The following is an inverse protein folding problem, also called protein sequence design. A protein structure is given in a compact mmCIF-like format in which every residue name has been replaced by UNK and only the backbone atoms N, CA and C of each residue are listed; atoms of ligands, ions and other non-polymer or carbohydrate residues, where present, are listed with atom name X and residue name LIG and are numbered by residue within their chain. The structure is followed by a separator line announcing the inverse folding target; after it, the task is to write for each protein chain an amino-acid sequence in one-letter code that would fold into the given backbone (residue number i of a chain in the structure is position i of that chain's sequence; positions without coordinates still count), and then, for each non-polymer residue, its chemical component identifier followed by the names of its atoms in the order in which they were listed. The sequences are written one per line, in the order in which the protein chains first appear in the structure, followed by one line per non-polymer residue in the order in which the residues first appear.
data_IF_485141719186
#
_entry.id   IF_485141719186
#
_cell.length_a   1.000
_cell.length_b   1.000
_cell.length_c   1.000
_cell.angle_alpha   90.00
_cell.angle_beta   90.00
_cell.angle_gamma   90.00
#
_symmetry.space_group_name_H-M   'P 1'
#
loop_
_entity.id
_entity.type
_entity.pdbx_description
1 polymer ?
#
# COMPACT_ATOMS: atom_id res chain seq x y z
N UNK A 1 4.27 -6.19 4.03
CA UNK A 1 5.21 -6.69 3.64
C UNK A 1 5.04 -7.42 2.59
N UNK A 2 4.20 -7.56 1.91
CA UNK A 2 4.35 -7.62 0.40
C UNK A 2 5.03 -7.00 -0.54
N UNK A 3 6.08 -7.60 -1.18
CA UNK A 3 7.05 -6.73 -2.18
C UNK A 3 6.42 -6.58 -3.44
N UNK A 4 5.26 -5.44 -3.84
CA UNK A 4 5.25 -5.70 -5.55
C UNK A 4 5.21 -3.78 -5.96
N UNK A 5 5.95 -3.56 -6.62
CA UNK A 5 6.73 -2.58 -7.24
C UNK A 5 5.37 -1.78 -7.84
N UNK A 6 4.38 -2.28 -8.31
CA UNK A 6 3.22 -2.00 -9.61
C UNK A 6 3.53 -2.02 -11.01
N UNK A 7 3.64 -2.02 -11.88
CA UNK A 7 3.17 -2.15 -13.49
C UNK A 7 4.33 -0.68 -14.14
N UNK A 8 4.81 -1.24 -15.09
CA UNK A 8 5.74 0.07 -15.66
C UNK A 8 4.64 1.62 -16.24
N UNK A 9 3.80 0.65 -17.22
CA UNK A 9 2.76 1.85 -17.42
C UNK A 9 2.21 2.46 -16.22
N UNK A 10 2.03 1.96 -14.75
CA UNK A 10 1.95 2.66 -13.64
C UNK A 10 2.52 4.30 -13.63
N UNK A 11 3.93 4.13 -13.76
CA UNK A 11 4.97 5.47 -14.08
C UNK A 11 5.53 5.75 -15.18
N UNK A 12 5.28 5.37 -16.69
CA UNK A 12 4.62 5.80 -17.61
C UNK A 12 3.50 6.62 -17.59
N UNK A 13 2.57 6.80 -17.23
CA UNK A 13 1.12 7.29 -16.62
C UNK A 13 1.49 8.12 -16.41
N UNK A 14 2.70 8.53 -15.08
CA UNK A 14 2.70 9.55 -14.10
C UNK A 14 3.44 10.79 -15.22
N UNK A 15 4.31 10.19 -15.93
CA UNK A 15 4.97 11.03 -16.83
C UNK A 15 4.19 11.44 -17.99
N UNK A 16 3.77 10.42 -18.51
CA UNK A 16 2.45 11.16 -19.89
C UNK A 16 1.19 12.34 -18.80
N UNK A 17 1.31 12.12 -17.60
CA UNK A 17 0.56 13.58 -16.99
C UNK A 17 1.26 14.87 -16.58
N UNK A 18 2.46 14.70 -16.95
CA UNK A 18 3.25 15.86 -16.47
C UNK A 18 4.29 15.55 -15.63
N UNK A 19 4.05 14.81 -14.94
CA UNK A 19 5.49 14.51 -13.77
C UNK A 19 6.79 13.75 -14.22
N UNK A 20 7.30 15.20 -15.35
CA UNK A 20 8.54 14.57 -16.06
C UNK A 20 9.61 13.59 -15.17
N UNK A 21 10.00 12.80 -15.39
CA UNK A 21 11.38 12.31 -15.05
C UNK A 21 10.52 10.68 -14.37
N UNK A 22 9.64 10.55 -13.50
CA UNK A 22 8.47 9.67 -12.90
C UNK A 22 8.86 8.52 -14.55
N UNK A 23 8.81 8.15 -15.43
CA UNK A 23 8.52 7.07 -16.24
C UNK A 23 9.25 5.88 -15.54
N UNK A 24 8.66 4.80 -16.29
CA UNK A 24 9.58 3.33 -15.36
C UNK A 24 11.04 3.07 -15.63
N UNK A 25 11.46 3.70 -16.88
CA UNK A 25 12.83 3.98 -16.97
C UNK A 25 13.49 4.55 -15.82
N UNK A 26 12.93 6.00 -15.55
CA UNK A 26 13.35 7.16 -14.58
C UNK A 26 13.40 6.31 -13.06
N UNK A 27 12.68 5.50 -12.49
CA UNK A 27 12.06 5.37 -11.47
C UNK A 27 12.95 4.02 -10.86
N UNK A 28 13.23 2.94 -12.42
CA UNK A 28 13.33 1.49 -11.86
C UNK A 28 15.19 1.92 -11.11
N UNK A 29 16.15 2.91 -11.74
CA UNK A 29 17.32 3.10 -10.77
C UNK A 29 17.09 3.03 -9.25
N UNK A 30 16.44 3.90 -8.85
CA UNK A 30 16.01 3.74 -7.08
C UNK A 30 15.41 2.41 -6.72
N UNK A 31 14.56 1.70 -7.37
CA UNK A 31 13.80 0.14 -6.73
C UNK A 31 15.42 -0.47 -7.01
N UNK A 32 16.04 -0.84 -7.40
CA UNK A 32 17.84 -1.33 -7.74
C UNK A 32 18.43 -0.74 -6.57
N UNK A 33 18.48 0.33 -6.34
CA UNK A 33 19.51 0.92 -5.06
C UNK A 33 18.87 0.98 -3.96
N UNK A 34 17.85 0.41 -3.77
CA UNK A 34 17.49 0.04 -2.07
C UNK A 34 16.84 -1.39 -1.83
N UNK A 35 17.27 -1.81 -3.00
CA UNK A 35 16.88 -3.51 -3.18
C UNK A 35 17.89 -4.37 -2.35
N UNK A 36 17.78 -5.82 -1.52
CA UNK A 36 18.67 -6.24 -1.14
C UNK A 36 17.97 -7.85 -1.52
N UNK A 37 18.13 -8.19 -3.13
CA UNK A 37 16.98 -9.26 -3.36
C UNK A 37 17.64 -10.57 -2.98
N UNK A 38 17.20 -11.70 -1.91
CA UNK A 38 17.37 -12.83 -2.00
C UNK A 38 17.91 -13.62 -3.16
N UNK A 39 17.01 -13.55 -4.25
CA UNK A 39 17.38 -14.42 -5.63
C UNK A 39 18.52 -13.93 -6.15
N UNK A 40 19.22 -12.78 -5.82
CA UNK A 40 20.52 -12.14 -6.38
C UNK A 40 20.15 -11.33 -7.63
N UNK A 41 20.84 -11.15 -8.56
CA UNK A 41 20.91 -9.74 -9.17
C UNK A 41 20.34 -10.02 -10.80
N UNK A 42 19.51 -9.39 -11.33
CA UNK A 42 19.08 -9.71 -12.51
C UNK A 42 18.35 -8.19 -13.24
N UNK A 43 18.18 -7.99 -14.85
CA UNK A 43 17.47 -6.97 -14.99
C UNK A 43 16.35 -6.28 -14.15
N UNK A 44 16.15 -6.70 -13.52
CA UNK A 44 14.88 -5.95 -12.33
C UNK A 44 15.22 -6.37 -10.91
N UNK A 45 16.37 -6.72 -10.94
CA UNK A 45 17.07 -6.95 -9.29
C UNK A 45 18.20 -6.52 -8.83
N UNK A 46 18.26 -6.30 -8.12
CA UNK A 46 19.63 -6.15 -7.30
C UNK A 46 20.10 -6.15 -5.74
N UNK A 47 21.03 -6.59 -5.21
CA UNK A 47 21.79 -7.09 -3.67
C UNK A 47 22.37 -5.66 -3.05
N UNK A 48 22.65 -5.85 -1.84
CA UNK A 48 23.09 -5.30 -0.98
C UNK A 48 22.57 -3.52 -0.76
N UNK A 49 21.17 -3.31 -1.03
CA UNK A 49 20.77 -2.35 -0.75
C UNK A 49 19.68 -2.67 0.50
N UNK A 50 19.20 -1.45 1.26
CA UNK A 50 19.07 -1.17 2.54
C UNK A 50 17.27 -2.12 2.90
N UNK A 51 16.49 -2.82 2.26
CA UNK A 51 15.61 -3.14 1.78
C UNK A 51 15.83 -4.80 0.95
N UNK A 52 15.53 -5.50 2.67
CA UNK A 52 15.68 -6.79 2.33
C UNK A 52 13.98 -7.39 1.44
N UNK A 53 14.70 -8.10 0.28
CA UNK A 53 13.49 -8.96 -0.49
C UNK A 53 13.74 -10.32 -0.40
N UNK A 54 12.90 -10.76 0.10
CA UNK A 54 12.68 -12.70 0.54
C UNK A 54 11.46 -13.38 -0.13
N UNK A 55 11.64 -14.71 -0.39
CA UNK A 55 10.90 -15.51 -0.54
C UNK A 55 10.07 -15.98 0.46
N UNK A 56 9.09 -16.26 0.34
CA UNK A 56 8.16 -17.28 1.14
C UNK A 56 8.85 -18.38 1.94
N UNK A 57 9.30 -18.18 3.31
CA UNK A 57 10.33 -19.79 4.05
C UNK A 57 9.57 -20.36 3.78
N UNK A 58 8.40 -20.72 3.59
CA UNK A 58 7.60 -21.86 3.71
C UNK A 58 6.14 -21.75 2.51
N UNK A 59 6.36 -23.11 1.37
CA UNK A 59 5.37 -22.71 0.69
C UNK A 59 4.02 -23.98 1.02
N UNK A 60 2.90 -23.76 1.11
CA UNK A 60 1.35 -23.96 1.66
C UNK A 60 0.89 -24.82 0.94
N UNK A 61 0.33 -26.23 1.00
CA UNK A 61 -0.52 -26.70 0.28
C UNK A 61 -1.86 -25.96 -0.47
N UNK A 62 -2.36 -25.24 0.15
CA UNK A 62 -3.42 -24.76 -0.05
C UNK A 62 -3.07 -23.56 -1.29
N UNK A 63 -1.76 -22.79 -0.74
CA UNK A 63 -1.27 -21.83 -1.80
C UNK A 63 -0.97 -22.68 -3.29
N UNK A 64 -0.13 -23.85 -3.60
CA UNK A 64 -0.06 -25.28 -4.41
C UNK A 64 -1.24 -25.10 -5.38
N UNK A 65 -2.31 -25.70 -5.00
CA UNK A 65 -3.82 -25.65 -4.89
C UNK A 65 -4.06 -24.43 -5.58
N UNK A 66 -4.02 -23.06 -5.17
CA UNK A 66 -4.67 -22.09 -5.83
C UNK A 66 -3.93 -21.82 -7.38
N UNK A 67 -2.38 -22.01 -6.87
CA UNK A 67 -1.92 -21.25 -8.28
C UNK A 67 -2.28 -22.75 -9.43
N UNK A 68 -2.47 -23.70 -8.85
CA UNK A 68 -3.08 -24.85 -10.17
C UNK A 68 -4.32 -24.74 -10.32
N UNK A 69 -5.29 -24.23 -9.42
CA UNK A 69 -6.25 -23.69 -10.14
C UNK A 69 -6.55 -22.81 -10.83
N UNK A 70 -5.61 -21.58 -10.34
CA UNK A 70 -5.77 -20.33 -11.65
C UNK A 70 -5.30 -20.46 -12.46
N UNK A 71 -3.88 -21.70 -12.41
CA UNK A 71 -3.25 -21.91 -13.88
C UNK A 71 -4.36 -22.82 -15.07
N UNK A 72 -5.87 -23.51 -14.35
CA UNK A 72 -6.38 -24.03 -15.36
C UNK A 72 -7.84 -22.53 -15.90
N UNK A 73 -7.26 -21.64 -15.16
CA UNK A 73 -8.50 -20.55 -15.45
C UNK A 73 -7.56 -19.70 -16.12
N UNK A 74 -6.71 -20.20 -17.10
CA UNK A 74 -5.89 -19.33 -17.88
C UNK A 74 -4.79 -18.56 -17.12
N UNK A 75 -4.82 -17.99 -15.95
CA UNK A 75 -3.79 -17.60 -15.77
C UNK A 75 -2.10 -18.25 -15.47
N UNK A 76 -1.19 -18.12 -16.07
CA UNK A 76 0.11 -18.78 -16.15
C UNK A 76 0.72 -18.75 -14.71
N UNK A 77 1.87 -19.38 -14.24
CA UNK A 77 2.95 -18.94 -13.37
C UNK A 77 3.43 -17.89 -13.60
N UNK A 78 3.64 -17.45 -12.66
CA UNK A 78 4.50 -16.02 -12.57
C UNK A 78 5.13 -16.73 -11.51
N UNK A 79 6.59 -16.47 -11.23
CA UNK A 79 7.68 -16.99 -10.34
C UNK A 79 7.89 -15.12 -9.55
N UNK A 80 7.87 -14.75 -10.06
CA UNK A 80 8.43 -12.69 -10.00
C UNK A 80 6.88 -11.90 -11.06
N UNK A 81 6.80 -10.99 -9.94
CA UNK A 81 5.27 -9.61 -10.07
C UNK A 81 6.39 -8.87 -9.97
N UNK A 82 7.53 -8.72 -9.90
CA UNK A 82 8.36 -7.44 -10.22
C UNK A 82 9.43 -7.69 -11.00
N UNK A 83 9.10 -8.72 -11.64
CA UNK A 83 9.89 -8.94 -13.51
C UNK A 83 9.54 -8.29 -14.44
N UNK A 84 9.54 -8.72 -15.66
CA UNK A 84 9.13 -8.40 -17.11
C UNK A 84 7.74 -8.41 -17.11
N UNK A 85 6.45 -9.42 -16.80
CA UNK A 85 5.43 -9.19 -16.49
C UNK A 85 4.70 -9.39 -15.06
N UNK A 86 3.79 -8.61 -14.57
CA UNK A 86 2.99 -9.03 -13.63
C UNK A 86 1.72 -9.97 -13.77
N UNK A 87 1.62 -10.17 -14.89
CA UNK A 87 0.59 -11.10 -15.09
C UNK A 87 0.41 -13.04 -14.82
N UNK A 88 -0.31 -13.24 -14.34
CA UNK A 88 -0.27 -14.67 -13.69
C UNK A 88 -0.36 -14.70 -12.18
N UNK A 89 -0.30 -16.27 -11.65
CA UNK A 89 -0.21 -16.48 -9.95
C UNK A 89 0.99 -17.09 -9.60
N UNK A 90 1.70 -16.70 -8.31
CA UNK A 90 2.23 -17.22 -8.15
C UNK A 90 2.55 -16.89 -6.84
N UNK A 91 3.94 -17.24 -6.34
CA UNK A 91 4.34 -16.73 -4.76
C UNK A 91 4.46 -15.36 -4.03
N UNK A 92 4.22 -14.56 -3.39
CA UNK A 92 4.46 -13.66 -3.29
C UNK A 92 6.25 -13.06 -2.92
N UNK A 93 6.51 -12.14 -3.10
CA UNK A 93 7.75 -12.00 -2.36
C UNK A 93 7.53 -10.85 -1.06
N UNK A 94 8.12 -10.71 -0.34
CA UNK A 94 7.66 -9.93 1.08
C UNK A 94 9.30 -9.35 1.66
N UNK A 95 8.78 -8.18 2.12
CA UNK A 95 10.04 -7.15 3.23
C UNK A 95 10.43 -8.14 4.34
N UNK A 96 11.47 -9.05 4.46
CA UNK A 96 11.67 -9.95 5.26
C UNK A 96 13.29 -9.61 5.62
N UNK A 97 14.01 -10.32 6.69
CA UNK A 97 14.84 -10.84 6.85
C UNK A 97 15.45 -11.84 7.56
N UNK A 98 15.43 -13.36 7.32
CA UNK A 98 15.81 -14.22 8.63
C UNK A 98 14.65 -14.64 8.96
N UNK A 99 13.37 -14.69 7.97
CA UNK A 99 11.54 -15.03 8.09
C UNK A 99 11.77 -13.78 9.52
N UNK A 100 12.32 -12.48 9.84
CA UNK A 100 11.16 -11.41 10.50
C UNK A 100 10.77 -9.93 9.37
N UNK A 101 10.08 -9.46 9.84
CA UNK A 101 9.75 -8.71 9.34
C UNK A 101 11.31 -7.28 9.19
N UNK A 102 11.08 -6.76 8.03
CA UNK A 102 12.42 -6.08 7.84
C UNK A 102 11.79 -4.51 7.22
N UNK A 103 11.47 -3.66 8.44
CA UNK A 103 11.66 -2.46 7.91
C UNK A 103 12.22 -1.39 7.27
N UNK A 104 11.88 -0.03 7.38
CA UNK A 104 12.97 1.04 6.73
C UNK A 104 13.86 1.23 7.87
N UNK A 105 12.74 1.13 8.94
CA UNK A 105 13.86 1.54 9.97
C UNK A 105 14.99 0.54 10.04
N UNK A 106 14.95 -0.74 10.07
CA UNK A 106 15.99 -1.66 9.89
C UNK A 106 16.80 -1.45 8.70
N UNK A 107 17.07 -0.93 7.96
CA UNK A 107 17.02 -0.87 6.68
C UNK A 107 17.75 0.48 6.73
N UNK A 108 17.21 1.56 7.21
CA UNK A 108 18.37 2.98 7.10
C UNK A 108 18.40 3.79 8.53
N UNK A 109 18.08 2.84 9.21
CA UNK A 109 18.16 3.86 10.83
C UNK A 109 18.79 3.00 11.63
N UNK A 110 18.48 1.79 11.91
CA UNK A 110 19.04 0.92 12.38
C UNK A 110 20.47 0.45 12.59
N UNK A 111 21.38 0.69 13.54
CA UNK A 111 23.42 0.57 13.62
C UNK A 111 24.20 1.49 12.36
N UNK A 112 22.99 2.89 11.84
CA UNK A 112 23.25 3.77 10.63
C UNK A 112 22.83 4.95 10.61
N UNK A 113 22.49 5.22 11.98
CA UNK A 113 22.44 6.70 12.19
C UNK A 113 24.05 7.48 12.39
N UNK A 114 23.66 8.35 11.34
CA UNK A 114 25.31 9.24 11.24
C UNK A 114 25.24 10.12 12.29
N UNK A 115 26.16 10.27 13.14
CA UNK A 115 26.26 11.64 13.77
C UNK A 115 25.84 13.28 13.17
N UNK A 116 25.40 13.14 12.57
CA UNK A 116 25.03 14.08 11.96
C UNK A 116 23.20 14.23 11.82
N UNK A 117 22.45 13.14 12.16
CA UNK A 117 21.28 12.88 12.11
C UNK A 117 20.79 12.84 13.88
N UNK A 118 19.95 13.83 13.86
CA UNK A 118 19.16 13.89 15.36
C UNK A 118 17.58 13.50 15.19
N UNK A 119 16.90 12.17 15.90
CA UNK A 119 15.57 11.60 15.91
C UNK A 119 14.69 12.17 16.66
N UNK A 120 13.87 12.51 17.13
CA UNK A 120 12.89 13.13 17.97
C UNK A 120 11.92 12.44 17.96
N UNK A 121 11.51 11.92 19.06
CA UNK A 121 10.42 10.75 19.20
C UNK A 121 9.64 11.30 20.22
N UNK A 122 8.20 10.93 20.08
CA UNK A 122 7.03 11.29 21.25
C UNK A 122 7.16 12.33 21.32
N UNK A 123 6.58 13.32 19.72
CA UNK A 123 6.60 15.01 19.37
C UNK A 123 5.14 15.24 18.32
N UNK A 124 4.28 15.65 18.58
CA UNK A 124 3.22 16.05 17.33
C UNK A 124 3.69 17.28 16.62
N UNK A 125 4.16 16.77 15.40
CA UNK A 125 4.25 18.35 14.50
C UNK A 125 2.80 18.74 14.14
N UNK A 126 2.94 20.52 14.97
CA UNK A 126 1.89 21.01 15.13
C UNK A 126 1.05 21.70 13.51
N UNK A 127 2.00 22.12 13.08
CA UNK A 127 2.35 23.37 11.85
C UNK A 127 3.94 23.96 11.61
N UNK A 128 3.66 23.86 10.01
CA UNK A 128 4.94 24.36 9.48
C UNK A 128 4.75 25.77 9.52
N UNK A 129 6.49 26.58 9.75
CA UNK A 129 6.43 28.01 9.82
C UNK A 129 6.55 28.22 8.07
N UNK A 130 5.93 29.24 8.32
CA UNK A 130 5.51 30.13 6.66
C UNK A 130 6.34 31.87 6.79
N UNK A 131 6.88 32.12 6.61
CA UNK A 131 7.68 33.50 6.84
C UNK A 131 7.88 34.45 5.18
N UNK A 132 7.18 35.38 4.51
CA UNK A 132 7.28 35.37 3.56
C UNK A 132 6.93 34.47 1.89
N UNK A 133 6.25 33.69 1.94
CA UNK A 133 6.36 32.47 1.29
C UNK A 133 7.32 31.52 1.06
N UNK A 134 7.86 31.43 1.92
CA UNK A 134 9.38 30.80 2.74
C UNK A 134 8.70 29.69 3.86
N UNK A 135 8.95 28.22 3.79
CA UNK A 135 9.27 27.41 5.02
C UNK A 135 9.79 27.59 5.25
N UNK A 136 10.10 27.91 6.56
CA UNK A 136 11.47 28.23 7.74
C UNK A 136 11.37 27.10 8.80
N UNK A 137 10.49 26.48 9.19
CA UNK A 137 10.83 25.18 10.05
C UNK A 137 9.31 24.71 10.57
N UNK A 138 9.21 24.12 11.60
CA UNK A 138 8.23 23.39 12.12
C UNK A 138 8.12 23.95 13.36
N UNK A 139 6.71 24.10 13.92
CA UNK A 139 5.82 23.87 15.11
C UNK A 139 5.68 22.64 15.67
N UNK A 140 6.39 22.16 17.06
CA UNK A 140 6.01 20.87 17.39
C UNK A 140 5.66 20.64 19.24
N UNK A 141 5.00 20.01 19.61
CA UNK A 141 5.00 19.98 20.83
C UNK A 141 5.24 18.43 21.48
N UNK A 142 5.51 18.37 22.28
CA UNK A 142 5.71 16.62 23.42
C UNK A 142 4.89 17.11 24.80
N UNK A 143 5.11 16.18 25.33
CA UNK A 143 4.70 16.51 27.35
C UNK A 143 5.09 17.87 27.90
N UNK A 144 6.15 18.25 27.65
CA UNK A 144 6.47 19.41 28.54
C UNK A 144 6.14 20.62 27.61
N UNK A 145 5.46 21.08 26.42
CA UNK A 145 5.52 22.38 25.98
C UNK A 145 5.49 22.42 24.24
N UNK A 146 5.72 23.55 23.66
CA UNK A 146 5.07 23.81 22.07
C UNK A 146 6.72 24.07 21.89
N UNK A 147 7.70 23.66 21.09
CA UNK A 147 9.10 24.07 20.44
C UNK A 147 8.64 24.39 18.90
N UNK A 148 9.77 25.30 18.65
CA UNK A 148 9.74 25.40 17.19
C UNK A 148 11.36 24.70 16.87
N UNK A 149 11.60 24.17 15.77
CA UNK A 149 12.50 23.44 14.84
C UNK A 149 12.72 24.37 13.54
N UNK A 150 13.92 25.39 13.45
CA UNK A 150 14.12 25.92 12.08
C UNK A 150 15.45 25.34 10.98
N UNK A 151 14.42 25.25 10.05
CA UNK A 151 15.28 24.69 8.95
C UNK A 151 16.16 25.71 7.96
N UNK A 152 17.59 25.50 7.83
CA UNK A 152 18.66 26.14 7.21
C UNK A 152 18.21 25.89 5.78
N UNK A 153 17.99 24.78 5.22
CA UNK A 153 17.75 24.53 3.74
C UNK A 153 16.57 24.33 3.40
N UNK A 154 15.74 23.40 3.84
CA UNK A 154 14.25 23.30 3.76
C UNK A 154 13.32 21.96 4.42
N UNK A 155 12.29 21.62 4.43
CA UNK A 155 11.71 21.09 5.38
C UNK A 155 10.87 20.01 4.21
N UNK A 156 11.00 18.76 4.61
CA UNK A 156 10.71 17.68 4.09
C UNK A 156 9.56 16.69 5.07
N UNK A 157 8.19 16.97 4.02
CA UNK A 157 6.98 16.36 4.95
C UNK A 157 7.28 14.94 4.36
N UNK A 158 7.11 14.11 5.32
CA UNK A 158 6.96 12.48 5.00
C UNK A 158 6.04 11.95 5.88
N UNK A 159 4.93 12.46 5.88
CA UNK A 159 4.20 12.35 7.10
C UNK A 159 2.79 11.06 6.56
N UNK A 160 2.99 10.81 5.57
CA UNK A 160 1.91 9.61 5.25
C UNK A 160 0.58 10.69 4.16
N UNK A 161 0.12 9.74 3.77
CA UNK A 161 -1.31 10.28 3.04
C UNK A 161 -2.63 10.80 3.64
N UNK A 162 -2.31 10.21 4.98
CA UNK A 162 -3.70 11.09 5.77
C UNK A 162 -2.97 12.48 6.57
N UNK A 163 -1.99 12.21 7.04
CA UNK A 163 -0.93 13.48 7.39
C UNK A 163 -0.04 14.40 6.85
N UNK A 164 0.12 14.20 5.45
CA UNK A 164 0.97 15.05 4.67
C UNK A 164 -0.40 16.37 4.64
N UNK A 165 -1.09 15.93 3.91
CA UNK A 165 -2.44 17.24 4.19
C UNK A 165 -2.79 17.64 5.03
N UNK A 166 -3.17 16.88 5.90
CA UNK A 166 -3.27 17.90 7.48
C UNK A 166 -2.37 18.79 7.72
N UNK A 167 -1.13 18.49 7.79
CA UNK A 167 0.11 19.64 8.37
C UNK A 167 0.09 20.55 7.54
N UNK A 168 -0.34 20.57 5.87
CA UNK A 168 -0.34 21.80 5.05
C UNK A 168 -1.41 22.69 5.66
N UNK A 169 -2.70 22.20 5.52
CA UNK A 169 -3.80 22.56 6.09
C UNK A 169 -3.84 23.24 7.59
N UNK A 170 -3.53 22.58 8.51
CA UNK A 170 -2.91 22.90 9.42
C UNK A 170 -1.93 24.17 9.94
N UNK A 171 -1.36 24.46 8.62
CA UNK A 171 -0.61 25.89 8.42
C UNK A 171 -0.80 26.46 7.43
N UNK A 172 -2.75 26.39 7.02
CA UNK A 172 -2.89 27.59 6.34
C UNK A 172 -2.59 27.29 4.67
N UNK A 173 -2.41 26.39 4.24
CA UNK A 173 -2.25 25.88 2.95
C UNK A 173 -2.78 25.07 2.90
N UNK A 174 -4.01 25.03 1.83
CA UNK A 174 -4.51 23.98 0.87
C UNK A 174 -5.96 24.94 0.29
N UNK A 175 -6.98 24.25 -0.07
CA UNK A 175 -8.14 25.08 -0.48
C UNK A 175 -9.02 26.34 0.40
N UNK A 176 -9.22 27.08 0.24
CA UNK A 176 -9.61 27.81 1.16
C UNK A 176 -11.05 27.86 1.68
N UNK A 177 -12.01 27.15 1.33
CA UNK A 177 -13.38 26.83 1.71
C UNK A 177 -13.04 25.89 2.61
N UNK A 178 -11.82 25.18 2.50
CA UNK A 178 -12.08 23.98 3.40
C UNK A 178 -11.33 24.67 4.41
N UNK A 179 -10.39 25.63 4.49
CA UNK A 179 -9.28 26.28 5.60
C UNK A 179 -10.62 27.17 6.32
N UNK A 180 -11.62 27.95 5.68
CA UNK A 180 -12.22 29.23 6.77
C UNK A 180 -13.34 28.03 7.10
N UNK A 181 -14.00 26.90 6.87
CA UNK A 181 -15.00 26.01 7.05
C UNK A 181 -14.74 25.66 8.74
N UNK A 182 -12.84 25.60 8.77
CA UNK A 182 -12.42 25.29 10.07
C UNK A 182 -11.88 26.31 10.97
N UNK A 183 -11.96 27.66 10.93
CA UNK A 183 -11.29 28.64 11.55
C UNK A 183 -10.28 28.75 11.00
N UNK A 184 -9.42 28.06 9.69
CA UNK A 184 -8.11 27.83 9.93
C UNK A 184 -7.61 29.42 8.66
N UNK A 185 -6.75 29.92 9.19
CA UNK A 185 -6.06 31.55 8.22
C UNK A 185 -5.74 31.21 7.18
N UNK A 186 -6.22 31.81 5.83
CA UNK A 186 -5.42 30.90 4.96
C UNK A 186 -4.05 31.99 4.24
N UNK A 187 -3.27 31.23 4.48
CA UNK A 187 -1.80 31.63 3.91
C UNK A 187 -1.35 31.47 2.71
N UNK A 188 -1.86 30.07 1.81
CA UNK A 188 -1.14 29.86 0.37
C UNK A 188 -2.54 28.92 0.48
N UNK A 189 -3.20 29.72 -0.64
CA UNK A 189 -4.17 28.91 -1.54
C UNK A 189 -3.71 27.74 -2.35
N UNK A 190 -3.75 26.39 -1.78
CA UNK A 190 -3.86 25.24 -3.04
C UNK A 190 -4.82 24.04 -3.26
N UNK A 191 -5.47 24.51 -4.08
CA UNK A 191 -6.99 23.31 -4.25
C UNK A 191 -6.95 21.80 -3.79
N UNK A 192 -5.56 21.50 -4.29
CA UNK A 192 -5.36 20.07 -4.30
C UNK A 192 -5.03 19.32 -3.09
N UNK A 193 -4.89 20.19 -1.74
CA UNK A 193 -3.92 19.31 -0.72
C UNK A 193 -5.45 18.51 -0.15
N UNK A 194 -5.12 17.32 0.23
CA UNK A 194 -6.17 16.83 0.47
C UNK A 194 -6.99 15.96 -0.80
N UNK A 195 -7.06 16.60 -1.62
CA UNK A 195 -8.02 15.69 -3.11
C UNK A 195 -6.79 14.87 -3.64
N UNK A 196 -7.75 13.93 -4.20
CA UNK A 196 -7.64 12.88 -4.90
C UNK A 196 -7.21 11.40 -4.00
N UNK A 197 -7.28 11.48 -2.74
CA UNK A 197 -7.45 9.96 -1.91
C UNK A 197 -7.40 8.82 -2.97
N UNK A 198 -6.70 8.09 -3.32
CA UNK A 198 -6.66 6.59 -3.55
C UNK A 198 -6.31 5.58 -2.71
N UNK A 199 -7.46 4.49 -2.75
CA UNK A 199 -6.88 3.03 -2.45
C UNK A 199 -7.35 1.94 -3.35
N UNK A 200 -6.76 0.52 -2.78
CA UNK A 200 -7.21 -0.19 -2.94
C UNK A 200 -8.05 -1.21 -2.26
N UNK A 201 -9.59 -1.22 -2.84
CA UNK A 201 -10.80 -1.90 -2.33
C UNK A 201 -10.56 -3.55 -2.89
N UNK A 202 -11.01 -3.85 -1.44
CA UNK A 202 -10.75 -5.81 -1.17
C UNK A 202 -12.38 -6.30 -0.50
N UNK A 203 -12.21 -7.40 -1.93
CA UNK A 203 -13.45 -7.96 -1.16
C UNK A 203 -13.15 -9.50 -1.04
N UNK A 204 -13.80 -10.09 0.02
CA UNK A 204 -13.14 -11.57 0.32
C UNK A 204 -14.21 -12.57 0.01
N UNK A 205 -13.79 -13.39 -0.41
CA UNK A 205 -14.98 -14.50 -0.87
C UNK A 205 -14.11 -15.97 0.87
N UNK A 206 -14.58 -15.87 1.27
CA UNK A 206 -14.69 -16.84 3.15
C UNK A 206 -15.41 -18.31 2.97
N UNK A 207 -14.35 -19.25 3.39
CA UNK A 207 -14.15 -20.61 2.48
C UNK A 207 -13.91 -21.52 4.07
N UNK A 208 -14.88 -22.33 4.59
CA UNK A 208 -14.73 -23.61 5.63
C UNK A 208 -13.96 -24.14 4.90
N UNK A 209 -12.52 -25.07 5.59
CA UNK A 209 -11.32 -25.92 5.01
C UNK A 209 -12.17 -27.29 4.83
N UNK A 210 -12.24 -28.09 4.20
CA UNK A 210 -12.47 -29.49 4.32
C UNK A 210 -11.44 -30.29 5.19
N UNK A 211 -10.61 -29.57 5.55
CA UNK A 211 -9.02 -30.62 6.09
C UNK A 211 -8.52 -29.30 6.78
N UNK A 212 -7.63 -30.27 8.03
CA UNK A 212 -6.76 -28.25 9.07
C UNK A 212 -5.97 -28.62 8.35
N UNK A 213 -5.34 -27.52 7.20
CA UNK A 213 -4.49 -26.87 7.06
C UNK A 213 -4.26 -25.70 6.60
N UNK A 214 -4.77 -24.62 7.79
CA UNK A 214 -4.87 -23.58 7.36
C UNK A 214 -4.37 -22.67 8.65
N UNK A 215 -4.07 -21.74 8.89
CA UNK A 215 -3.01 -20.96 9.92
C UNK A 215 -4.38 -20.70 11.27
N UNK A 216 -5.77 -20.90 11.16
CA UNK A 216 -6.71 -20.84 11.65
C UNK A 216 -6.66 -22.40 13.20
N UNK A 217 -6.06 -23.48 12.08
CA UNK A 217 -5.89 -24.79 13.16
C UNK A 217 -4.84 -24.65 14.38
N UNK A 218 -4.13 -23.71 14.09
CA UNK A 218 -2.66 -23.40 14.70
C UNK A 218 -3.13 -22.40 15.82
N UNK A 219 -4.01 -21.39 15.55
CA UNK A 219 -4.54 -20.17 16.97
C UNK A 219 -5.45 -21.22 17.57
N UNK A 220 -6.54 -21.87 17.16
CA UNK A 220 -7.70 -23.05 17.94
C UNK A 220 -6.63 -23.70 18.54
N UNK A 221 -5.70 -24.35 18.41
CA UNK A 221 -4.33 -25.45 19.34
C UNK A 221 -3.35 -25.36 19.65
N UNK A 222 -3.52 -24.97 20.80
CA UNK A 222 -2.13 -25.04 21.56
C UNK A 222 -1.32 -25.49 21.67
N UNK A 223 -1.18 -26.84 21.57
CA UNK A 223 0.00 -27.62 21.10
C UNK A 223 0.63 -27.34 20.06
N UNK A 224 -0.59 -27.15 18.73
CA UNK A 224 0.06 -27.48 17.26
C UNK A 224 0.49 -25.53 17.13
N UNK A 225 0.04 -24.97 18.04
CA UNK A 225 0.30 -23.62 17.38
C UNK A 225 2.08 -23.52 18.39
N UNK A 226 1.96 -24.31 19.68
CA UNK A 226 3.04 -24.27 19.96
C UNK A 226 4.47 -24.98 19.40
N UNK A 227 4.24 -25.98 18.73
CA UNK A 227 4.95 -26.62 17.87
C UNK A 227 5.47 -25.92 16.72
N UNK A 228 4.25 -24.98 16.18
CA UNK A 228 4.99 -24.52 15.03
C UNK A 228 5.44 -22.92 15.35
N UNK A 229 5.56 -22.59 16.87
CA UNK A 229 6.18 -21.24 17.10
C UNK A 229 7.79 -21.83 17.17
N UNK A 230 7.71 -23.51 17.67
CA UNK A 230 8.98 -23.70 18.00
C UNK A 230 9.82 -24.37 16.80
N UNK A 231 9.53 -24.55 15.96
CA UNK A 231 9.50 -24.52 14.18
C UNK A 231 9.95 -23.40 13.73
N UNK A 232 9.72 -22.29 14.27
CA UNK A 232 10.22 -20.93 13.38
C UNK A 232 11.21 -20.51 14.72
N UNK A 233 11.00 -20.16 15.41
CA UNK A 233 12.23 -20.58 16.62
C UNK A 233 13.57 -20.93 16.51
N UNK A 234 13.59 -21.82 16.10
CA UNK A 234 15.04 -22.95 15.67
C UNK A 234 15.56 -22.80 13.93
N UNK A 235 14.13 -23.05 13.82
CA UNK A 235 14.14 -23.40 11.50
C UNK A 235 13.88 -22.15 11.14
N UNK A 236 13.50 -20.91 11.96
CA UNK A 236 12.97 -19.76 10.88
C UNK A 236 12.11 -20.42 9.75
N UNK A 237 11.18 -21.44 9.53
CA UNK A 237 10.50 -21.98 8.74
C UNK A 237 9.27 -22.30 9.31
N UNK A 238 8.21 -22.78 8.35
CA UNK A 238 6.90 -22.85 8.40
C UNK A 238 5.42 -21.93 8.89
N UNK A 239 4.38 -22.26 9.42
CA UNK A 239 3.38 -20.67 9.07
C UNK A 239 3.86 -19.70 9.90
N UNK A 240 4.59 -19.66 10.95
CA UNK A 240 4.71 -18.15 11.61
C UNK A 240 6.08 -17.39 10.90
N UNK A 241 7.08 -17.91 10.08
CA UNK A 241 7.83 -17.22 9.13
C UNK A 241 7.15 -17.15 8.03
N UNK A 242 5.66 -17.31 7.56
CA UNK A 242 5.06 -16.49 6.49
C UNK A 242 4.36 -15.14 7.07
N UNK A 243 3.75 -14.73 6.23
CA UNK A 243 2.80 -13.32 6.46
C UNK A 243 1.30 -13.70 6.55
N UNK A 244 0.90 -14.95 6.39
CA UNK A 244 -0.64 -15.71 5.88
C UNK A 244 -0.68 -14.51 4.49
N UNK A 245 -0.49 -14.16 4.05
CA UNK A 245 -0.56 -14.02 2.51
C UNK A 245 0.38 -14.99 1.90
N UNK A 246 0.00 -16.05 1.21
CA UNK A 246 0.86 -16.75 0.41
C UNK A 246 1.15 -16.90 -1.16
N UNK A 247 0.15 -16.14 -2.04
CA UNK A 247 -0.16 -16.61 -3.13
C UNK A 247 -0.89 -15.24 -3.98
N UNK A 248 -0.37 -14.85 -4.97
CA UNK A 248 -1.65 -13.69 -6.16
C UNK A 248 -1.42 -14.20 -7.19
N UNK A 249 -2.52 -13.93 -7.50
CA UNK A 249 -2.72 -13.86 -9.42
C UNK A 249 -3.19 -12.24 -9.88
N UNK A 250 -2.52 -11.96 -10.34
CA UNK A 250 -2.64 -10.75 -11.52
C UNK A 250 -3.39 -11.10 -12.88
N UNK A 251 -4.82 -10.73 -12.94
CA UNK A 251 -5.82 -10.95 -14.64
C UNK A 251 -6.24 -9.72 -14.60
N UNK A 252 -6.74 -9.32 -15.86
CA UNK A 252 -7.91 -8.37 -16.49
C UNK A 252 -9.01 -8.89 -16.11
N UNK A 253 -9.89 -7.80 -15.13
CA UNK A 253 -11.41 -8.25 -14.81
C UNK A 253 -11.88 -8.21 -16.16
N UNK A 254 -11.54 -7.69 -17.09
CA UNK A 254 -12.78 -7.99 -18.43
C UNK A 254 -11.73 -8.35 -19.60
N UNK A 255 -12.65 -8.23 -20.87
CA UNK A 255 -11.54 -8.44 -22.22
C UNK A 255 -11.21 -7.17 -22.59
N UNK A 256 -11.88 -5.90 -22.26
CA UNK A 256 -11.70 -4.67 -22.58
C UNK A 256 -10.55 -3.57 -21.56
N UNK A 257 -10.10 -4.11 -21.01
CA UNK A 257 -8.92 -4.29 -19.98
C UNK A 257 -7.80 -4.35 -20.73
N UNK A 258 -6.52 -3.37 -21.00
CA UNK A 258 -5.50 -3.66 -21.62
C UNK A 258 -4.43 -4.64 -21.00
N UNK A 259 -4.34 -4.29 -19.51
CA UNK A 259 -3.58 -4.86 -18.77
C UNK A 259 -4.34 -5.25 -17.28
N UNK A 260 -3.23 -6.16 -16.42
CA UNK A 260 -4.15 -6.49 -15.27
C UNK A 260 -5.07 -5.03 -14.19
N UNK A 261 -5.44 -5.47 -13.90
CA UNK A 261 -6.42 -4.21 -13.11
C UNK A 261 -7.07 -5.08 -12.17
N UNK A 262 -6.81 -6.47 -11.62
CA UNK A 262 -7.45 -6.96 -10.66
C UNK A 262 -6.09 -7.92 -9.93
N UNK A 263 -6.20 -7.81 -8.79
CA UNK A 263 -5.29 -8.74 -8.28
C UNK A 263 -6.13 -10.00 -7.05
N UNK A 264 -5.74 -11.00 -7.13
CA UNK A 264 -6.40 -11.77 -6.25
C UNK A 264 -5.56 -12.53 -5.42
N UNK A 265 -5.92 -12.28 -4.30
CA UNK A 265 -4.91 -12.76 -2.71
C UNK A 265 -5.28 -14.06 -2.15
N UNK A 266 -4.44 -15.58 -2.33
CA UNK A 266 -5.05 -16.16 -1.42
C UNK A 266 -4.66 -15.83 -0.05
N UNK A 267 -5.29 -16.30 0.98
CA UNK A 267 -4.83 -16.41 2.39
C UNK A 267 -5.64 -17.34 2.96
N UNK A 268 -4.33 -17.99 3.43
CA UNK A 268 -4.67 -19.50 4.55
C UNK A 268 -5.13 -19.10 5.81
N UNK A 269 -6.33 -18.46 5.91
CA UNK A 269 -7.06 -18.16 7.16
C UNK A 269 -8.23 -17.23 7.16
N UNK A 270 -9.07 -17.37 7.94
CA UNK A 270 -10.41 -16.30 7.83
C UNK A 270 -10.66 -16.36 8.76
N UNK A 271 -11.28 -14.38 9.09
CA UNK A 271 -11.79 -14.21 10.44
C UNK A 271 -12.94 -14.72 10.47
N UNK A 272 -13.85 -14.01 11.95
CA UNK A 272 -15.04 -13.65 12.03
C UNK A 272 -15.31 -12.15 12.53
N UNK A 273 -16.44 -11.91 13.59
CA UNK A 273 -16.61 -11.03 13.88
C UNK A 273 -15.33 -10.39 14.56
N UNK A 274 -14.87 -8.99 14.54
CA UNK A 274 -13.85 -8.31 15.15
C UNK A 274 -12.48 -8.67 14.33
N UNK A 275 -12.09 -9.17 13.73
CA UNK A 275 -11.46 -9.90 13.07
C UNK A 275 -10.31 -10.90 13.88
N UNK A 276 -11.10 -11.74 14.49
CA UNK A 276 -10.68 -12.39 15.27
C UNK A 276 -10.90 -14.33 14.89
N UNK A 277 -9.89 -15.18 14.22
CA UNK A 277 -9.81 -16.32 13.36
C UNK A 277 -10.78 -16.76 14.31
N UNK A 278 -11.46 -17.49 13.06
CA UNK A 278 -12.79 -18.46 13.25
C UNK A 278 -12.27 -20.00 13.97
N UNK A 279 -12.98 -20.09 14.78
CA UNK A 279 -12.72 -21.61 15.59
C UNK A 279 -12.60 -22.84 14.46
N UNK A 280 -12.99 -22.48 13.47
CA UNK A 280 -12.03 -23.58 12.68
C UNK A 280 -10.91 -23.70 11.23
N UNK A 281 -11.04 -24.64 10.44
CA UNK A 281 -9.73 -24.52 9.65
C UNK A 281 -10.76 -24.03 8.74
N UNK A 282 -10.26 -22.66 7.54
CA UNK A 282 -10.86 -21.97 6.89
C UNK A 282 -9.62 -20.56 6.57
N UNK A 283 -10.16 -20.36 5.04
CA UNK A 283 -9.17 -19.36 4.20
C UNK A 283 -10.13 -18.47 3.45
N UNK A 284 -9.00 -17.76 3.33
CA UNK A 284 -9.85 -16.54 2.07
C UNK A 284 -9.41 -16.65 0.78
N UNK A 285 -10.71 -16.01 -0.39
CA UNK A 285 -9.88 -15.35 -1.71
C UNK A 285 -10.25 -14.06 -1.45
N UNK A 286 -9.21 -13.11 -1.58
CA UNK A 286 -9.50 -12.08 -1.70
C UNK A 286 -9.26 -10.84 -3.30
N UNK A 287 -10.38 -10.66 -3.81
CA UNK A 287 -10.27 -9.82 -5.09
C UNK A 287 -9.99 -8.26 -4.49
N UNK A 288 -9.34 -7.59 -5.44
CA UNK A 288 -8.45 -6.20 -5.15
C UNK A 288 -8.83 -5.16 -6.64
N UNK A 289 -9.20 -4.28 -7.05
CA UNK A 289 -8.94 -3.53 -7.94
C UNK A 289 -7.92 -2.91 -7.44
N UNK A 290 -7.00 -2.90 -8.52
CA UNK A 290 -5.92 -2.33 -7.85
C UNK A 290 -5.95 -0.80 -9.24
N UNK A 291 -6.60 -0.02 -9.69
CA UNK A 291 -6.63 0.34 -10.99
C UNK A 291 -7.95 1.39 -10.56
N UNK A 292 -8.46 1.58 -9.38
CA UNK A 292 -9.82 2.17 -8.96
C UNK A 292 -10.25 3.30 -9.49
N UNK A 293 -11.08 4.26 -9.85
CA UNK A 293 -11.92 5.19 -10.82
C UNK A 293 -11.57 6.25 -9.52
N UNK A 294 -12.91 5.68 -8.24
CA UNK A 294 -12.67 6.89 -7.44
C UNK A 294 -12.09 7.11 -6.68
N UNK A 295 -12.18 8.01 -6.58
CA UNK A 295 -11.33 9.59 -5.74
C UNK A 295 -11.94 9.93 -4.40
N UNK A 296 -11.61 10.07 -3.41
CA UNK A 296 -11.75 10.23 -1.74
C UNK A 296 -10.98 11.22 -1.76
N UNK A 297 -10.93 11.96 -0.11
CA UNK A 297 -10.43 13.15 0.31
C UNK A 297 -10.22 12.99 1.86
N UNK A 298 -9.03 13.42 2.36
CA UNK A 298 -8.56 13.59 3.76
C UNK A 298 -8.58 15.32 3.82
N UNK A 299 -9.01 15.97 4.89
CA UNK A 299 -9.51 17.25 5.29
C UNK A 299 -9.27 17.39 7.07
N UNK A 300 -8.75 18.18 7.44
CA UNK A 300 -8.70 18.01 8.44
C UNK A 300 -10.31 18.59 9.36
N UNK A 301 -10.36 18.05 10.68
CA UNK A 301 -11.51 18.30 11.21
C UNK A 301 -11.92 19.56 11.70
N UNK A 302 -10.53 20.03 12.60
CA UNK A 302 -10.57 21.53 13.13
C UNK A 302 -9.18 22.13 13.48
N UNK A 303 -8.70 23.07 13.81
CA UNK A 303 -7.24 23.12 14.06
C UNK A 303 -6.47 22.51 15.07
N UNK A 304 -6.66 21.84 15.54
CA UNK A 304 -6.29 21.04 16.75
C UNK A 304 -5.43 19.92 15.92
N UNK A 305 -4.17 19.77 15.81
CA UNK A 305 -3.12 18.94 15.49
C UNK A 305 -3.60 17.25 15.93
N UNK A 306 -4.34 17.09 17.16
CA UNK A 306 -4.13 16.13 17.78
C UNK A 306 -4.97 15.09 17.25
N UNK A 307 -6.53 15.89 16.39
CA UNK A 307 -7.71 15.13 16.17
C UNK A 307 -7.12 14.78 14.77
N UNK A 308 -7.95 14.06 14.52
CA UNK A 308 -8.12 12.43 13.38
C UNK A 308 -8.96 13.34 12.06
N UNK A 309 -7.63 13.17 11.03
CA UNK A 309 -8.59 14.35 9.70
C UNK A 309 -9.56 13.24 9.13
N UNK A 310 -10.76 13.96 8.55
CA UNK A 310 -12.25 13.82 8.00
C UNK A 310 -11.18 12.63 6.89
N UNK A 311 -11.92 11.65 6.85
CA UNK A 311 -11.24 10.85 5.55
C UNK A 311 -12.94 10.08 4.63
N UNK A 312 -12.55 10.40 3.61
CA UNK A 312 -14.26 9.58 2.59
C UNK A 312 -13.26 9.09 1.34
N UNK A 313 -13.19 7.75 1.10
CA UNK A 313 -12.86 7.27 0.30
C UNK A 313 -13.76 6.93 -1.09
N UNK A 314 -14.95 7.49 -0.87
CA UNK A 314 -16.05 7.23 -2.16
C UNK A 314 -16.09 5.91 -2.76
N UNK A 315 -15.32 5.16 -1.98
CA UNK A 315 -15.83 3.68 -2.71
C UNK A 315 -17.29 2.92 -3.54
N UNK A 316 -16.97 2.36 -4.77
CA UNK A 316 -17.94 1.83 -5.09
C UNK A 316 -19.01 2.94 -5.64
N UNK A 317 -18.34 4.08 -6.05
CA UNK A 317 -19.39 5.26 -6.71
C UNK A 317 -19.17 5.22 -8.02
N UNK A 318 -18.11 4.48 -8.82
CA UNK A 318 -18.21 4.44 -10.22
C UNK A 318 -18.52 3.03 -10.72
N UNK A 319 -19.24 3.51 -11.85
CA UNK A 319 -19.79 1.82 -11.97
C UNK A 319 -18.77 1.27 -12.58
N UNK A 320 -17.51 1.49 -13.00
CA UNK A 320 -16.43 0.67 -13.90
C UNK A 320 -15.81 -0.33 -12.14
N UNK A 321 -15.70 0.56 -10.58
CA UNK A 321 -15.40 -0.20 -9.72
C UNK A 321 -16.47 -1.03 -9.18
N UNK A 322 -17.48 -0.48 -9.28
CA UNK A 322 -18.89 -1.54 -8.63
C UNK A 322 -18.86 -3.07 -9.55
N UNK A 323 -18.39 -2.52 -10.95
CA UNK A 323 -17.99 -3.90 -12.42
C UNK A 323 -16.42 -4.96 -11.72
N UNK A 324 -15.81 -4.10 -11.55
CA UNK A 324 -14.98 -4.89 -11.17
C UNK A 324 -14.79 -6.01 -9.56
N UNK A 325 -15.34 -4.52 -8.50
CA UNK A 325 -15.86 -5.71 -7.83
C UNK A 325 -16.19 -7.06 -7.44
N UNK A 326 -17.50 -6.81 -8.52
CA UNK A 326 -18.32 -7.72 -8.81
C UNK A 326 -17.76 -9.52 -9.65
N UNK A 327 -16.94 -8.68 -10.37
CA UNK A 327 -16.11 -9.81 -11.48
C UNK A 327 -14.96 -10.36 -10.29
N UNK A 328 -14.71 -9.48 -9.73
CA UNK A 328 -13.25 -9.86 -8.98
C UNK A 328 -13.78 -10.93 -7.79
N UNK A 329 -14.96 -10.91 -7.04
CA UNK A 329 -15.80 -11.91 -6.49
C UNK A 329 -16.17 -13.16 -7.45
N UNK A 330 -16.82 -13.10 -8.26
CA UNK A 330 -16.90 -13.59 -9.18
C UNK A 330 -15.96 -14.86 -9.78
N UNK A 331 -14.52 -14.01 -10.02
CA UNK A 331 -13.20 -14.75 -9.96
C UNK A 331 -12.99 -15.87 -9.27
N UNK A 332 -13.23 -15.08 -7.50
CA UNK A 332 -12.66 -16.04 -6.39
C UNK A 332 -13.51 -17.08 -6.27
N UNK A 333 -14.46 -16.99 -6.74
CA UNK A 333 -15.55 -18.33 -6.85
C UNK A 333 -14.54 -19.48 -7.46
N UNK A 334 -14.90 -18.68 -8.81
CA UNK A 334 -14.07 -20.12 -10.04
C UNK A 334 -12.50 -20.53 -9.10
N UNK A 335 -11.82 -20.03 -9.21
CA UNK A 335 -10.94 -20.69 -8.36
C UNK A 335 -11.17 -21.20 -7.33
N UNK A 336 -12.05 -21.54 -6.15
CA UNK A 336 -12.28 -22.06 -5.32
C UNK A 336 -13.16 -23.00 -5.78
N UNK A 337 -13.82 -23.42 -6.68
CA UNK A 337 -14.64 -24.18 -7.45
C UNK A 337 -14.05 -24.96 -8.30
N UNK A 338 -12.68 -24.81 -8.64
CA UNK A 338 -11.99 -25.74 -9.66
C UNK A 338 -10.38 -26.05 -8.89
N UNK A 339 -10.33 -27.64 -9.38
CA UNK A 339 -9.62 -28.29 -9.19
C UNK A 339 -8.13 -28.53 -9.24
N UNK A 340 -7.07 -28.30 -8.09
CA UNK A 340 -7.53 -28.83 -6.76
C UNK A 340 -8.05 -28.15 -5.86
N UNK A 341 -8.38 -26.87 -6.13
CA UNK A 341 -8.80 -25.61 -4.76
C UNK A 341 -10.34 -25.97 -4.41
N UNK A 342 -11.03 -26.78 -5.07
CA UNK A 342 -12.19 -27.06 -4.70
C UNK A 342 -12.00 -28.23 -3.90
N UNK A 343 -11.10 -29.32 -3.78
CA UNK A 343 -10.80 -30.18 -3.24
C UNK A 343 -10.57 -29.83 -1.62
N UNK A 344 -10.54 -28.53 -1.43
CA UNK A 344 -9.88 -28.19 -0.09
C UNK A 344 -11.65 -27.49 0.80
N UNK A 345 -12.35 -27.15 -0.28
CA UNK A 345 -13.86 -26.13 0.11
C UNK A 345 -14.58 -27.52 1.01
N UNK A 346 -15.12 -27.23 2.16
CA UNK A 346 -16.44 -27.67 2.35
C UNK A 346 -17.62 -26.73 2.10
N UNK A 347 -17.44 -25.50 2.53
CA UNK A 347 -18.81 -24.47 2.19
C UNK A 347 -17.99 -23.34 2.13
N UNK A 348 -19.12 -22.21 1.60
CA UNK A 348 -18.63 -21.10 0.97
C UNK A 348 -19.45 -19.98 2.38
N UNK A 349 -18.55 -19.36 3.07
CA UNK A 349 -19.61 -18.74 4.42
C UNK A 349 -19.83 -17.16 4.04
N UNK A 350 -18.98 -16.70 3.37
CA UNK A 350 -19.11 -15.19 2.61
C UNK A 350 -18.76 -15.06 0.82
N UNK A 351 -19.35 -14.81 0.31
CA UNK A 351 -20.72 -13.95 0.53
C UNK A 351 -21.85 -14.88 0.64
N UNK A 352 -21.78 -16.52 0.72
CA UNK A 352 -22.53 -17.12 0.73
C UNK A 352 -23.22 -17.78 -0.48
N UNK A 353 -23.29 -19.40 -0.72
CA UNK A 353 -23.50 -20.04 -1.95
C UNK A 353 -24.72 -19.52 -2.81
N UNK A 354 -25.67 -18.84 -1.71
CA UNK A 354 -27.34 -18.45 -2.34
C UNK A 354 -27.22 -17.34 -2.71
N UNK A 355 -26.08 -16.79 -2.48
CA UNK A 355 -25.92 -14.86 -3.45
C UNK A 355 -25.32 -15.42 -4.91
N UNK A 356 -26.20 -14.83 -5.76
CA UNK A 356 -25.57 -15.48 -7.43
C UNK A 356 -26.02 -14.71 -8.21
N UNK A 357 -26.96 -12.98 -7.97
CA UNK A 357 -27.05 -11.95 -8.43
C UNK A 357 -25.84 -10.72 -8.68
N UNK A 358 -25.73 -10.02 -9.84
CA UNK A 358 -25.02 -9.17 -9.29
C UNK A 358 -25.07 -8.02 -8.48
N UNK A 359 -26.23 -8.25 -8.00
CA UNK A 359 -27.09 -6.99 -7.08
C UNK A 359 -26.48 -7.58 -5.87
N UNK A 360 -26.82 -8.80 -5.70
CA UNK A 360 -26.98 -9.13 -4.24
C UNK A 360 -25.19 -9.30 -4.06
N UNK A 361 -24.09 -9.63 -5.00
CA UNK A 361 -22.58 -9.34 -4.89
C UNK A 361 -22.37 -8.03 -4.96
N UNK A 362 -22.81 -7.04 -4.87
CA UNK A 362 -22.84 -5.85 -4.97
C UNK A 362 -23.16 -5.32 -3.72
N UNK A 363 -24.24 -5.70 -2.89
CA UNK A 363 -24.54 -5.36 -1.67
C UNK A 363 -23.82 -6.17 -0.30
N UNK A 364 -23.46 -7.39 -1.08
CA UNK A 364 -22.25 -7.53 0.02
C UNK A 364 -20.60 -7.00 -0.41
N UNK A 365 -20.26 -6.67 -1.60
CA UNK A 365 -19.07 -5.56 -1.36
C UNK A 365 -19.77 -4.22 -0.85
N UNK A 366 -20.51 -3.52 -0.59
CA UNK A 366 -21.04 -2.72 0.21
C UNK A 366 -20.94 -2.66 2.05
N UNK A 367 -21.22 -3.89 2.22
CA UNK A 367 -21.45 -4.06 3.16
C UNK A 367 -20.22 -5.15 4.26
N UNK A 368 -19.07 -5.34 3.28
CA UNK A 368 -17.66 -6.22 3.67
C UNK A 368 -16.81 -5.59 3.22
N UNK A 369 -17.02 -5.03 2.01
CA UNK A 369 -15.47 -4.40 1.71
C UNK A 369 -14.57 -3.88 2.37
N UNK A 370 -13.49 -3.37 1.97
CA UNK A 370 -12.84 -2.96 2.77
C UNK A 370 -11.25 -1.83 2.17
N UNK A 371 -11.31 -1.36 2.69
CA UNK A 371 -9.51 -0.68 2.45
C UNK A 371 -8.36 -1.55 2.76
N UNK A 372 -7.52 -1.83 1.69
CA UNK A 372 -6.41 -2.65 1.85
C UNK A 372 -5.22 -1.64 1.96
N UNK A 373 -5.45 -0.54 2.98
CA UNK A 373 -4.44 0.28 3.50
C UNK A 373 -3.12 0.89 2.84
N UNK A 374 -3.67 0.76 1.69
CA UNK A 374 -3.12 1.36 0.04
C UNK A 374 -2.95 2.97 -0.59
N UNK A 375 -3.46 3.59 0.81
CA UNK A 375 -3.29 5.00 0.72
C UNK A 375 -2.88 5.60 0.18
N UNK A 376 -2.79 6.78 -1.44
CA UNK A 376 -2.05 7.66 -2.15
C UNK A 376 -3.14 8.87 -2.40
N UNK A 377 -2.18 9.78 -2.84
CA UNK A 377 -2.46 10.51 -3.53
C UNK A 377 -2.98 12.09 -3.59
N UNK A 378 -3.16 12.59 -1.70
CA UNK A 378 -3.82 13.49 -1.67
C UNK A 378 -2.98 14.46 -1.49
N UNK A 379 -1.24 14.85 -1.89
CA UNK A 379 -0.59 15.50 -2.23
C UNK A 379 -0.02 15.67 -3.91
N UNK A 380 -0.66 15.16 -4.34
CA UNK A 380 -0.52 14.92 -5.83
C UNK A 380 0.10 15.69 -6.63
N UNK A 381 1.53 14.77 -7.36
CA UNK A 381 2.37 15.60 -8.53
C UNK A 381 1.88 15.95 -9.37
N UNK A 382 2.21 16.86 -9.86
CA UNK A 382 1.53 16.95 -11.25
C UNK A 382 1.96 18.78 -11.91
N UNK A 383 1.08 19.31 -13.15
CA UNK A 383 1.19 20.36 -13.45
C UNK A 383 -0.30 20.79 -13.47
N UNK A 384 -1.22 20.27 -13.16
CA UNK A 384 -2.65 20.99 -13.15
C UNK A 384 -3.28 21.82 -11.77
N UNK A 385 -4.52 22.29 -12.20
CA UNK A 385 -4.54 22.62 -10.45
C UNK A 385 -4.96 22.46 -9.65
N UNK A 386 -4.95 20.78 -9.60
CA UNK A 386 -5.35 20.32 -8.57
C UNK A 386 -3.66 19.44 -8.05
N UNK A 387 -2.84 20.13 -8.38
CA UNK A 387 -1.33 19.58 -8.49
C UNK A 387 -1.17 20.19 -7.00
N UNK A 388 -0.72 19.05 -6.04
CA UNK A 388 0.21 19.79 -4.77
C UNK A 388 2.13 19.74 -4.76
N UNK A 389 2.64 18.89 -5.79
CA UNK A 389 3.84 19.40 -5.68
C UNK A 389 4.28 19.17 -6.95
N UNK A 390 5.46 19.90 -7.47
CA UNK A 390 5.88 19.84 -9.11
C UNK A 390 6.97 18.54 -9.01
N UNK A 391 7.22 17.93 -10.02
CA UNK A 391 8.25 16.35 -10.59
C UNK A 391 9.31 16.92 -9.61
N UNK A 392 9.82 17.93 -9.32
CA UNK A 392 11.03 17.72 -7.88
C UNK A 392 10.64 17.97 -6.83
N UNK A 393 9.06 17.21 -6.28
CA UNK A 393 8.06 17.52 -5.37
C UNK A 393 8.07 18.22 -4.21
N UNK A 394 8.12 19.83 -4.62
CA UNK A 394 8.23 20.90 -4.62
C UNK A 394 6.94 21.15 -4.18
N UNK A 395 6.48 22.05 -3.49
CA UNK A 395 5.16 22.40 -2.92
C UNK A 395 4.79 23.56 -3.40
N UNK A 396 3.98 23.31 -4.79
CA UNK A 396 3.38 24.57 -5.96
C UNK A 396 3.50 26.03 -5.01
N UNK A 397 4.30 27.19 -5.38
CA UNK A 397 4.20 28.59 -4.94
C UNK A 397 4.77 28.59 -3.77
N UNK A 398 5.02 27.62 -3.25
CA UNK A 398 6.27 27.48 -1.73
C UNK A 398 7.74 27.20 -2.16
N UNK A 399 8.59 28.45 -1.27
CA UNK A 399 10.03 27.72 -1.39
C UNK A 399 10.30 27.12 -0.11
N UNK A 400 11.42 26.37 -0.12
CA UNK A 400 11.36 25.56 1.13
C UNK A 400 11.27 24.16 1.93
N UNK A 401 10.44 23.76 1.22
CA UNK A 401 9.45 22.78 1.40
C UNK A 401 9.00 21.75 0.14
N UNK A 402 8.93 20.57 0.70
CA UNK A 402 8.58 19.10 -0.47
C UNK A 402 7.89 18.42 0.20
N UNK A 403 7.20 17.32 -0.12
CA UNK A 403 6.42 16.38 -0.09
C UNK A 403 7.12 14.97 -0.63
N UNK A 404 7.53 14.34 0.79
CA UNK A 404 8.32 12.99 0.15
C UNK A 404 7.44 11.71 0.64
N UNK A 405 6.34 11.36 0.22
CA UNK A 405 5.88 10.00 0.63
C UNK A 405 4.62 9.71 -0.41
N UNK A 406 3.74 8.62 -0.27
CA UNK A 406 2.82 7.94 -0.70
C UNK A 406 1.94 9.05 -1.03
N UNK A 407 1.75 10.19 -0.51
CA UNK A 407 0.47 11.42 -1.24
C UNK A 407 1.12 11.98 -2.43
N UNK A 408 2.29 11.75 -2.77
CA UNK A 408 2.54 12.78 -3.90
C UNK A 408 2.03 11.64 -5.44
N UNK A 409 1.71 10.24 -5.30
CA UNK A 409 1.12 9.55 -6.30
C UNK A 409 -0.14 10.40 -7.12
N UNK A 410 0.32 10.79 -8.44
CA UNK A 410 -1.00 11.27 -9.23
C UNK A 410 -1.87 9.68 -9.33
N UNK A 411 -1.54 8.93 -9.70
CA UNK A 411 -2.44 7.54 -9.49
C UNK A 411 -1.79 6.29 -9.11
N UNK A 412 -2.85 5.76 -7.93
CA UNK A 412 -1.97 4.74 -7.43
C UNK A 412 -1.62 3.51 -8.23
N UNK A 413 -0.29 2.88 -7.77
CA UNK A 413 0.66 1.77 -8.57
C UNK A 413 -0.52 0.40 -8.58
N UNK A 414 -0.29 -0.39 -9.52
CA UNK A 414 -0.82 -1.23 -9.54
C UNK A 414 -0.48 -2.75 -8.97
N UNK A 415 -0.87 -2.62 -7.28
CA UNK A 415 -0.11 -3.74 -6.27
C UNK A 415 0.24 -2.99 -4.96
N UNK A 416 0.60 -3.54 -4.07
CA UNK A 416 0.65 -3.08 -2.76
C UNK A 416 1.94 -1.45 -2.77
N UNK A 417 1.34 -0.85 -2.28
CA UNK A 417 1.99 0.77 -2.28
C UNK A 417 3.64 0.86 -1.25
N UNK A 418 3.75 -0.24 -0.71
CA UNK A 418 5.36 0.40 0.11
C UNK A 418 6.50 0.35 -0.58
N UNK A 419 6.56 -0.55 -1.61
CA UNK A 419 7.95 -0.70 -2.64
C UNK A 419 8.00 0.92 -3.14
N UNK A 420 6.82 1.26 -3.85
CA UNK A 420 6.69 2.42 -4.60
C UNK A 420 7.36 4.15 -3.68
N UNK A 421 6.64 3.66 -2.42
CA UNK A 421 6.96 4.82 -0.96
C UNK A 421 8.25 5.15 -0.83
N UNK A 422 8.69 3.71 -1.08
CA UNK A 422 10.37 3.58 -0.64
C UNK A 422 11.36 4.06 -1.74
N UNK A 423 10.71 4.03 -2.98
CA UNK A 423 11.07 4.01 -4.23
C UNK A 423 11.33 5.66 -4.10
N UNK A 424 9.82 6.34 -3.71
CA UNK A 424 9.86 8.07 -4.18
C UNK A 424 10.66 8.80 -3.07
N UNK A 425 11.08 8.04 -1.70
CA UNK A 425 11.82 8.28 -0.80
C UNK A 425 13.14 8.53 -1.04
N UNK A 426 13.77 7.50 -1.88
CA UNK A 426 15.22 6.93 -2.47
C UNK A 426 15.29 8.21 -3.74
N UNK A 427 14.00 8.35 -4.66
CA UNK A 427 14.05 9.75 -5.91
C UNK A 427 13.94 10.91 -4.89
N UNK A 428 13.77 11.03 -3.89
CA UNK A 428 13.06 12.23 -3.21
C UNK A 428 14.59 12.86 -2.71
N UNK A 429 15.44 11.72 -1.83
CA UNK A 429 16.37 12.11 -1.34
C UNK A 429 17.47 13.17 -2.27
N UNK A 430 17.73 12.12 -3.09
CA UNK A 430 18.23 12.47 -4.16
C UNK A 430 18.10 13.77 -4.76
N UNK A 431 17.08 14.34 -5.44
CA UNK A 431 16.47 15.82 -5.55
C UNK A 431 17.18 16.81 -4.83
N UNK A 432 16.88 15.93 -3.08
CA UNK A 432 17.60 16.83 -2.05
C UNK A 432 18.87 17.20 -2.19
N UNK A 433 20.28 16.22 -2.40
CA UNK A 433 21.08 16.30 -3.00
C UNK A 433 21.59 16.76 -3.79
N UNK A 434 20.93 16.85 -4.88
CA UNK A 434 21.20 17.61 -6.40
C UNK A 434 21.07 19.11 -5.97
N UNK A 435 20.01 19.46 -5.23
CA UNK A 435 19.82 20.97 -4.94
C UNK A 435 20.54 21.78 -4.16
N UNK A 436 21.53 20.42 -3.13
CA UNK A 436 22.01 21.54 -1.99
C UNK A 436 23.39 20.97 -1.86
N UNK A 437 24.08 20.20 -2.51
CA UNK A 437 25.06 19.57 -2.00
C UNK A 437 26.25 19.12 -3.58
N UNK A 438 25.80 20.11 -4.58
CA UNK A 438 26.39 20.25 -6.02
C UNK A 438 26.65 21.64 -6.40
#
# INVERSE_FOLDING_TARGET
MIYVRGQAADFDGWEAQGCEGWGFNSVMPYFLKCEDQERGVSQYHAVGGPVSVADLPSKEILGEAFHEASKKLGSPYNNDFNGESQVGAGYVQVTTKNARCWSTADGYLKGKIATNITVVTHVMVNSLVLERGQITGVNYSDKSGTYTARATKEVIISAGTFNSPKLLELSGIGNREVLESKDIAVQHELRGVGENLQDHFGIGAQYRASKPVTVNDLSNNVIKGGLALMRYLLFKTGPFANNGNYSNTFINSSQDVDRPDMMITFMGWCTGENLRPRPFSGFTILAEHIRPDCRGTVHVRSDDPREQPIIKFNFLESDADKKAAIEGLKHARKIAQTAPMSGFVAEELKPGSDKVTDEQLLEHCRSEGLSLLHCVGTCKMGVDELSVVDSRLKVHGLKGVRVIDASIMPTIVSGNTNAAAIMIGEKGAQMVIDDWCN
#
